data_IF_854640174327
#
_entry.id   IF_854640174327
#
_cell.length_a   1.000
_cell.length_b   1.000
_cell.length_c   1.000
_cell.angle_alpha   90.00
_cell.angle_beta   90.00
_cell.angle_gamma   90.00
#
_symmetry.space_group_name_H-M   'P 1'
#
loop_
_entity.id
_entity.type
_entity.pdbx_description
1 polymer ?
#
# COMPACT_ATOMS: atom_id res chain seq x y z
N UNK A 1 30.06 -4.58 40.14
CA UNK A 1 29.65 -6.32 39.37
C UNK A 1 28.16 -6.23 39.37
N UNK A 2 28.14 -6.09 37.80
CA UNK A 2 26.97 -5.82 37.07
C UNK A 2 26.19 -7.00 36.92
N UNK A 3 25.12 -7.65 37.58
CA UNK A 3 24.59 -8.36 37.15
C UNK A 3 23.78 -8.70 35.67
N UNK A 4 24.07 -9.68 34.38
CA UNK A 4 24.15 -10.13 33.52
C UNK A 4 22.27 -10.32 32.97
N UNK A 5 21.49 -10.54 34.60
CA UNK A 5 20.45 -11.07 34.18
C UNK A 5 19.39 -9.97 34.86
N UNK A 6 19.39 -8.67 34.67
CA UNK A 6 18.94 -7.69 35.29
C UNK A 6 19.07 -6.66 34.05
N UNK A 7 18.39 -6.20 32.88
CA UNK A 7 16.90 -6.21 32.13
C UNK A 7 17.68 -6.44 30.85
N UNK A 8 17.07 -7.33 29.92
CA UNK A 8 17.42 -7.48 28.55
C UNK A 8 15.84 -7.44 27.91
N UNK A 9 15.55 -7.57 26.74
CA UNK A 9 14.30 -7.15 25.64
C UNK A 9 13.75 -6.26 25.81
N UNK A 10 13.14 -5.84 27.26
CA UNK A 10 11.53 -5.19 26.97
C UNK A 10 11.58 -3.44 26.97
N UNK A 11 13.25 -2.95 26.90
CA UNK A 11 13.02 -1.74 26.06
C UNK A 11 12.82 -1.66 25.06
N UNK A 12 13.48 -2.01 23.98
CA UNK A 12 13.13 -2.49 22.60
C UNK A 12 11.96 -2.43 22.57
N UNK A 13 10.94 -3.39 22.92
CA UNK A 13 9.74 -3.37 22.83
C UNK A 13 8.87 -2.62 23.16
N UNK A 14 8.93 -1.64 24.31
CA UNK A 14 8.52 -0.51 24.65
C UNK A 14 8.47 0.80 23.52
N UNK A 15 9.55 0.92 23.20
CA UNK A 15 10.04 1.82 22.24
C UNK A 15 9.06 1.64 20.94
N UNK A 16 9.13 0.34 20.52
CA UNK A 16 7.87 -0.45 19.20
C UNK A 16 6.55 0.02 19.72
N UNK A 17 5.98 -0.61 21.63
CA UNK A 17 4.87 -0.53 22.00
C UNK A 17 4.10 1.06 22.05
N UNK A 18 5.26 1.57 22.44
CA UNK A 18 4.58 3.09 22.90
C UNK A 18 4.09 3.78 21.26
N UNK A 19 5.18 3.64 19.89
CA UNK A 19 4.98 3.97 18.84
C UNK A 19 3.61 3.36 18.70
N UNK A 20 3.39 2.50 18.46
CA UNK A 20 1.79 1.68 18.19
C UNK A 20 1.12 2.21 18.93
N UNK A 21 1.37 2.17 20.26
CA UNK A 21 0.03 2.86 20.98
C UNK A 21 -0.19 4.60 20.34
N UNK A 22 0.38 4.65 19.94
CA UNK A 22 0.43 6.64 20.28
C UNK A 22 -0.37 6.40 18.49
N UNK A 23 -0.47 5.60 17.43
CA UNK A 23 -1.82 5.28 16.38
C UNK A 23 -2.76 5.52 16.71
N UNK A 24 -3.32 4.64 18.27
CA UNK A 24 -5.06 4.76 18.49
C UNK A 24 -5.49 6.17 18.54
N UNK A 25 -4.70 7.36 18.45
CA UNK A 25 -5.25 9.01 19.05
C UNK A 25 -4.22 9.94 17.92
N UNK A 26 -4.97 10.85 17.82
CA UNK A 26 -4.45 11.98 16.38
C UNK A 26 -3.39 13.03 17.06
N UNK A 27 -3.02 12.62 18.44
CA UNK A 27 -2.16 13.39 19.27
C UNK A 27 -0.61 12.67 19.16
N UNK A 28 0.40 13.56 18.60
CA UNK A 28 1.79 13.60 18.88
C UNK A 28 2.44 12.83 20.03
N UNK A 29 3.06 12.49 20.19
CA UNK A 29 4.18 12.13 21.53
C UNK A 29 4.61 13.46 21.90
N UNK A 30 4.42 14.01 23.08
CA UNK A 30 5.56 14.79 23.50
C UNK A 30 6.92 15.13 23.21
N UNK A 31 7.69 15.98 23.84
CA UNK A 31 8.60 15.97 23.38
C UNK A 31 9.88 15.40 24.15
N UNK A 32 9.04 15.41 25.40
CA UNK A 32 9.84 14.76 26.57
C UNK A 32 9.71 13.03 26.39
N UNK A 33 8.80 12.71 25.98
CA UNK A 33 8.74 11.26 25.64
C UNK A 33 9.71 10.92 24.02
N UNK A 34 9.12 11.66 23.06
CA UNK A 34 10.08 11.25 21.95
C UNK A 34 11.68 11.47 22.05
N UNK A 35 12.13 12.70 23.20
CA UNK A 35 13.22 12.47 23.41
C UNK A 35 14.39 11.46 23.96
N UNK A 36 13.20 10.53 25.24
CA UNK A 36 13.40 9.45 25.74
C UNK A 36 13.52 8.19 24.33
N UNK A 37 12.54 8.20 23.35
CA UNK A 37 12.43 7.14 22.38
C UNK A 37 14.07 7.32 21.47
N UNK A 38 14.32 8.12 20.97
CA UNK A 38 15.18 8.52 20.38
C UNK A 38 16.40 7.88 21.50
N UNK A 39 17.03 8.30 22.26
CA UNK A 39 17.90 7.95 23.61
C UNK A 39 18.04 6.47 23.50
N UNK A 40 16.84 5.77 23.53
CA UNK A 40 16.56 4.14 23.47
C UNK A 40 17.33 3.94 22.33
N UNK A 41 16.79 4.34 21.57
CA UNK A 41 17.13 4.08 19.88
C UNK A 41 18.62 3.85 20.20
N UNK A 42 19.05 5.01 20.56
CA UNK A 42 20.93 5.04 19.72
C UNK A 42 21.38 4.61 20.85
N UNK A 43 20.77 3.73 22.21
CA UNK A 43 21.87 2.87 22.88
C UNK A 43 21.37 1.44 22.34
N UNK A 44 20.93 1.06 21.14
CA UNK A 44 21.41 0.03 20.69
C UNK A 44 20.01 -1.08 21.23
N UNK A 45 18.84 -0.58 21.88
CA UNK A 45 18.01 -1.41 22.48
C UNK A 45 17.17 -2.31 21.53
N UNK A 46 17.44 -1.77 20.52
CA UNK A 46 16.44 -2.93 19.23
C UNK A 46 16.72 -3.82 18.55
N UNK A 47 18.18 -3.61 18.60
CA UNK A 47 19.13 -4.98 17.88
C UNK A 47 19.08 -6.04 18.91
N UNK A 48 18.56 -6.37 20.08
CA UNK A 48 18.40 -7.57 20.42
C UNK A 48 16.83 -8.36 20.23
N UNK A 49 16.10 -7.45 19.36
CA UNK A 49 14.97 -7.70 18.92
C UNK A 49 14.66 -8.83 17.94
N UNK A 50 14.20 -9.97 17.83
CA UNK A 50 13.88 -10.76 16.77
C UNK A 50 12.77 -10.12 15.58
N UNK A 51 13.24 -10.12 14.61
CA UNK A 51 12.21 -9.59 13.62
C UNK A 51 10.56 -9.99 13.67
N UNK A 52 10.48 -10.81 14.42
CA UNK A 52 8.84 -11.48 14.79
C UNK A 52 8.64 -10.82 15.85
N UNK A 53 9.17 -10.40 16.82
CA UNK A 53 8.92 -9.43 18.08
C UNK A 53 8.62 -8.45 17.46
N UNK A 54 9.79 -7.54 16.33
CA UNK A 54 9.54 -6.29 16.06
C UNK A 54 8.35 -6.47 15.51
N UNK A 55 7.99 -7.25 14.46
CA UNK A 55 6.56 -7.36 13.80
C UNK A 55 5.07 -7.55 14.29
N UNK A 56 5.21 -8.33 15.80
CA UNK A 56 4.44 -8.31 17.10
C UNK A 56 4.09 -6.65 17.22
N UNK A 57 4.95 -5.98 17.52
CA UNK A 57 4.64 -4.65 18.21
C UNK A 57 3.88 -3.46 17.21
N UNK A 58 5.04 -3.76 15.73
CA UNK A 58 4.02 -2.95 14.94
C UNK A 58 2.61 -3.19 14.30
N UNK A 59 2.26 -4.31 13.52
CA UNK A 59 1.25 -5.14 13.25
C UNK A 59 -0.33 -3.91 14.41
N UNK A 60 -0.35 -4.19 15.32
CA UNK A 60 -1.33 -3.14 16.09
C UNK A 60 -1.29 -2.02 16.14
N UNK A 61 -0.17 -1.15 15.78
CA UNK A 61 -0.08 -0.23 15.63
C UNK A 61 -0.40 0.42 13.84
N UNK A 62 -0.28 -0.50 12.63
CA UNK A 62 -0.68 -0.41 11.75
C UNK A 62 -2.33 -0.81 11.71
N UNK A 63 -2.74 -1.54 12.38
CA UNK A 63 -4.10 -2.05 12.39
C UNK A 63 -5.13 -0.23 13.28
N UNK A 64 -4.26 0.60 14.10
CA UNK A 64 -5.07 1.04 14.48
C UNK A 64 -5.80 2.46 13.84
N UNK A 65 -6.16 3.37 14.25
CA UNK A 65 -7.17 4.62 13.57
C UNK A 65 -5.94 6.00 12.77
N UNK A 66 -4.82 5.68 13.33
CA UNK A 66 -3.91 6.74 13.08
C UNK A 66 -2.63 6.08 13.07
N UNK A 67 -2.66 5.11 11.99
CA UNK A 67 -1.49 4.28 11.73
C UNK A 67 0.06 5.35 11.11
N UNK A 68 0.12 6.11 10.73
CA UNK A 68 0.39 6.90 10.62
C UNK A 68 1.43 8.05 11.41
N UNK A 69 1.16 7.87 12.91
CA UNK A 69 1.67 8.31 13.94
C UNK A 69 2.51 7.56 14.63
N UNK A 70 2.19 5.69 14.49
CA UNK A 70 3.16 5.14 14.83
C UNK A 70 4.67 5.14 13.83
N UNK A 71 4.06 5.45 12.70
CA UNK A 71 5.79 5.24 11.84
C UNK A 71 5.95 6.61 11.95
N UNK A 72 5.53 7.34 12.15
CA UNK A 72 6.21 9.26 12.47
C UNK A 72 6.87 8.77 13.71
N UNK A 73 6.33 8.44 14.40
CA UNK A 73 6.95 8.37 16.08
C UNK A 73 8.59 7.24 15.60
N UNK A 74 8.40 6.18 15.15
CA UNK A 74 9.60 5.03 15.14
C UNK A 74 10.18 6.04 13.60
N UNK A 75 10.03 6.45 12.79
CA UNK A 75 11.20 7.46 11.56
C UNK A 75 11.87 8.82 12.69
N UNK A 76 11.09 9.18 13.04
CA UNK A 76 11.35 10.91 14.44
C UNK A 76 12.65 9.87 14.93
N UNK A 77 12.48 8.85 15.40
CA UNK A 77 13.12 8.36 16.87
C UNK A 77 14.45 7.56 16.20
N UNK A 78 14.62 7.04 14.50
CA UNK A 78 15.26 6.39 14.17
C UNK A 78 15.01 5.05 13.86
N UNK A 79 14.36 4.52 15.03
CA UNK A 79 14.15 2.84 15.05
C UNK A 79 13.69 2.27 14.07
N UNK A 80 12.62 3.19 13.03
CA UNK A 80 12.09 2.75 11.05
C UNK A 80 12.95 1.99 10.57
N UNK A 81 14.66 3.23 10.90
CA UNK A 81 15.45 2.70 9.86
C UNK A 81 16.08 1.48 10.10
N UNK A 82 15.72 0.67 11.49
CA UNK A 82 16.42 -0.31 11.94
C UNK A 82 15.29 -1.21 12.18
N UNK A 83 13.83 -1.20 11.98
CA UNK A 83 12.87 -2.34 11.61
C UNK A 83 12.49 -2.92 10.88
N UNK A 84 12.68 -1.65 9.80
CA UNK A 84 12.22 -1.60 8.24
C UNK A 84 12.39 -0.56 7.34
N UNK A 85 13.96 -0.73 6.97
CA UNK A 85 14.60 0.34 6.32
C UNK A 85 13.88 0.53 4.87
N UNK A 86 13.73 -0.23 4.60
CA UNK A 86 13.21 -0.14 2.65
C UNK A 86 11.59 0.88 2.90
N UNK A 87 11.22 1.28 4.35
CA UNK A 87 9.89 1.91 4.00
C UNK A 87 10.75 3.53 4.32
N UNK A 88 11.93 3.22 5.60
CA UNK A 88 12.37 4.75 5.17
C UNK A 88 13.49 5.41 4.76
N UNK A 89 13.71 4.55 3.81
CA UNK A 89 14.24 5.21 2.69
C UNK A 89 13.29 5.63 1.45
N UNK A 90 11.99 5.47 1.91
CA UNK A 90 11.31 6.40 0.69
C UNK A 90 10.79 7.48 1.40
N UNK A 91 11.12 8.06 2.50
CA UNK A 91 11.16 9.17 3.01
C UNK A 91 12.46 10.49 2.21
N UNK A 92 11.86 11.31 1.76
CA UNK A 92 13.03 12.43 0.93
C UNK A 92 12.71 11.80 -0.89
N UNK A 93 12.15 10.61 -1.09
CA UNK A 93 11.70 10.35 -2.51
C UNK A 93 10.80 11.19 -2.86
N UNK A 94 10.94 11.48 -4.14
CA UNK A 94 9.66 12.19 -4.74
C UNK A 94 9.19 11.61 -5.91
N UNK A 95 7.33 11.50 -5.90
CA UNK A 95 6.84 10.77 -7.03
C UNK A 95 6.64 11.94 -7.69
N UNK A 96 6.04 11.93 -9.24
CA UNK A 96 4.90 12.77 -9.79
C UNK A 96 3.38 12.95 -9.13
N UNK A 97 3.18 13.60 -9.17
CA UNK A 97 1.55 14.00 -9.02
C UNK A 97 1.07 14.87 -9.95
N UNK A 98 -0.28 15.69 -9.93
CA UNK A 98 -0.77 16.45 -10.45
C UNK A 98 -0.58 18.00 -9.56
N UNK A 99 -1.26 17.89 -8.29
CA UNK A 99 -1.39 19.27 -7.61
C UNK A 99 -0.95 19.00 -6.29
N UNK A 100 -0.10 18.75 -5.67
CA UNK A 100 1.21 19.72 -5.89
C UNK A 100 1.63 18.80 -7.20
N UNK A 101 2.71 19.50 -7.76
CA UNK A 101 3.67 18.53 -9.06
C UNK A 101 3.85 17.20 -8.49
N UNK A 102 4.86 16.75 -7.11
CA UNK A 102 5.26 16.46 -6.86
C UNK A 102 4.66 16.57 -5.24
N UNK A 103 5.27 14.96 -4.91
CA UNK A 103 5.23 14.19 -3.19
C UNK A 103 5.87 13.21 -3.06
N UNK A 104 6.26 13.63 -1.45
CA UNK A 104 7.45 12.49 -0.84
C UNK A 104 6.47 11.33 -0.70
N UNK A 105 7.14 10.46 -1.29
CA UNK A 105 6.42 8.96 -0.96
C UNK A 105 6.04 8.49 0.49
N UNK A 106 7.55 8.35 1.31
CA UNK A 106 7.60 8.39 2.60
C UNK A 106 6.31 8.79 3.38
N UNK A 107 5.90 10.14 2.79
CA UNK A 107 4.80 11.27 3.42
C UNK A 107 2.96 10.13 2.77
N UNK A 108 3.08 10.17 1.74
CA UNK A 108 2.36 9.79 0.85
C UNK A 108 1.76 8.35 1.59
N UNK A 109 2.80 7.66 1.70
CA UNK A 109 2.68 6.22 2.36
C UNK A 109 2.01 6.34 3.82
N UNK A 110 2.43 7.41 4.48
CA UNK A 110 1.76 7.85 5.81
C UNK A 110 0.09 7.79 5.82
N UNK A 111 -0.50 8.91 4.60
CA UNK A 111 -1.71 9.24 4.10
C UNK A 111 -2.26 7.88 3.28
N UNK A 112 -1.64 7.09 2.90
CA UNK A 112 -2.63 6.02 2.31
C UNK A 112 -2.93 4.94 3.69
N UNK A 113 -1.97 4.99 4.85
CA UNK A 113 -2.64 4.10 5.43
C UNK A 113 -3.74 4.93 6.47
N UNK A 114 -3.31 6.17 6.65
CA UNK A 114 -4.80 6.87 7.34
C UNK A 114 -5.88 6.61 6.74
N UNK A 115 -5.74 6.16 5.11
CA UNK A 115 -7.26 6.41 4.47
C UNK A 115 -7.24 5.20 4.32
N UNK A 116 -6.64 3.87 4.72
CA UNK A 116 -6.91 2.86 4.71
C UNK A 116 -7.70 2.32 6.10
N UNK A 117 -7.23 3.24 7.22
CA UNK A 117 -7.39 3.21 8.27
C UNK A 117 -9.11 3.67 8.38
N UNK A 118 -9.60 4.67 7.85
CA UNK A 118 -10.61 5.48 7.77
C UNK A 118 -11.63 4.46 7.27
N UNK A 119 -11.05 3.79 6.12
CA UNK A 119 -12.13 2.79 5.34
C UNK A 119 -12.32 1.09 6.10
N UNK A 120 -11.78 1.17 7.42
CA UNK A 120 -11.31 -0.10 7.66
C UNK A 120 -10.70 -1.68 6.96
N UNK A 121 -9.99 -0.79 6.73
CA UNK A 121 -9.51 -2.28 5.76
C UNK A 121 -8.57 -3.20 6.37
N UNK A 122 -8.54 -4.22 5.76
CA UNK A 122 -7.88 -5.47 6.47
C UNK A 122 -6.38 -5.43 6.56
N UNK A 123 -5.99 -5.98 7.45
CA UNK A 123 -4.61 -6.20 7.56
C UNK A 123 -3.82 -6.02 5.65
N UNK A 124 -4.24 -7.11 5.17
CA UNK A 124 -3.60 -7.05 3.43
C UNK A 124 -3.70 -6.24 2.96
N UNK A 125 -4.51 -4.49 3.03
CA UNK A 125 -5.00 -3.87 2.22
C UNK A 125 -3.46 -3.02 2.74
N UNK A 126 -3.97 -2.48 4.43
CA UNK A 126 -2.66 -2.13 5.26
C UNK A 126 -1.38 -2.24 5.23
N UNK A 127 -0.52 -3.30 4.76
CA UNK A 127 0.87 -4.07 4.61
C UNK A 127 0.90 -3.58 3.48
N UNK A 128 -0.16 -3.88 2.20
CA UNK A 128 0.09 -3.35 0.67
C UNK A 128 0.13 -1.96 0.83
N UNK A 129 -0.30 -1.45 1.07
CA UNK A 129 -0.47 0.50 1.44
C UNK A 129 0.89 1.04 2.19
N UNK A 130 1.74 -0.53 3.17
CA UNK A 130 2.83 0.21 3.81
C UNK A 130 4.47 0.12 2.34
N UNK A 131 4.20 -1.29 1.83
CA UNK A 131 5.59 -1.33 0.69
C UNK A 131 5.58 -1.66 -0.78
N UNK A 132 4.13 -1.56 -1.25
CA UNK A 132 3.63 -1.84 -2.72
C UNK A 132 4.80 -0.69 -3.24
N UNK A 133 5.41 0.83 -2.43
CA UNK A 133 5.99 1.63 -2.80
C UNK A 133 7.76 1.36 -2.67
N UNK A 134 8.02 0.18 -1.71
CA UNK A 134 9.50 -0.25 -0.98
C UNK A 134 10.08 -0.20 -2.81
N UNK A 135 10.07 -0.44 -3.98
CA UNK A 135 10.93 -0.50 -5.30
C UNK A 135 11.47 0.54 -5.06
N UNK A 136 10.79 2.00 -5.36
CA UNK A 136 10.86 3.35 -5.06
C UNK A 136 12.05 3.97 -4.97
N UNK A 137 12.25 3.26 -3.57
CA UNK A 137 13.60 3.76 -2.39
C UNK A 137 15.23 4.31 -2.73
N UNK A 138 15.53 3.62 -3.66
CA UNK A 138 16.84 3.92 -4.30
C UNK A 138 16.61 4.06 -5.94
N UNK A 139 15.70 5.10 -6.27
CA UNK A 139 15.22 5.40 -7.22
C UNK A 139 16.95 6.39 -7.89
N UNK A 140 17.64 6.34 -8.77
CA UNK A 140 18.83 7.06 -8.79
C UNK A 140 18.08 8.68 -9.35
N UNK A 141 18.77 9.87 -8.46
CA UNK A 141 18.24 11.02 -8.44
C UNK A 141 18.09 11.67 -9.88
N UNK A 142 18.81 11.19 -10.88
CA UNK A 142 19.39 11.81 -11.86
C UNK A 142 17.97 11.35 -13.48
N UNK A 143 16.75 10.64 -12.27
CA UNK A 143 15.96 9.52 -13.05
C UNK A 143 14.78 10.08 -12.45
N UNK A 144 14.93 10.86 -11.26
CA UNK A 144 13.85 11.07 -10.51
C UNK A 144 13.26 12.51 -11.28
N UNK A 145 11.88 12.23 -10.98
CA UNK A 145 10.61 11.81 -10.92
C UNK A 145 10.25 10.31 -11.13
N UNK A 146 11.23 9.80 -12.50
CA UNK A 146 10.70 8.14 -13.15
C UNK A 146 11.20 7.45 -11.97
N UNK A 147 10.55 6.40 -11.79
CA UNK A 147 11.16 4.90 -10.79
C UNK A 147 11.44 4.11 -11.78
N UNK A 148 12.39 4.23 -12.58
CA UNK A 148 12.92 2.60 -13.44
C UNK A 148 12.83 1.16 -12.75
N UNK A 149 12.69 0.24 -13.16
CA UNK A 149 12.68 -1.18 -12.85
C UNK A 149 12.36 -1.33 -11.55
N UNK A 150 10.96 -0.17 -10.87
CA UNK A 150 10.84 -0.48 -9.31
C UNK A 150 10.02 -1.55 -9.07
N UNK A 151 9.49 -2.51 -9.98
CA UNK A 151 8.68 -3.33 -10.23
C UNK A 151 9.59 -4.93 -9.37
N UNK A 152 10.51 -4.71 -10.28
CA UNK A 152 11.79 -5.76 -9.87
C UNK A 152 11.89 -5.82 -8.64
N UNK A 153 12.57 -4.36 -8.48
CA UNK A 153 13.28 -4.24 -6.79
C UNK A 153 12.27 -4.34 -6.22
N UNK A 154 11.23 -4.37 -6.23
CA UNK A 154 9.99 -3.78 -5.33
C UNK A 154 9.32 -5.35 -4.68
N UNK A 155 9.69 -6.28 -6.03
CA UNK A 155 8.90 -7.82 -5.54
C UNK A 155 10.17 -8.30 -4.45
N UNK A 156 11.28 -8.62 -5.31
CA UNK A 156 12.06 -8.83 -3.96
C UNK A 156 12.62 -8.28 -2.20
N UNK A 157 12.41 -7.01 -2.57
CA UNK A 157 12.15 -6.34 -1.49
C UNK A 157 11.09 -6.56 -0.66
N UNK A 158 9.71 -6.72 -1.22
CA UNK A 158 8.59 -7.56 -0.27
C UNK A 158 8.51 -8.38 -0.22
N UNK A 159 9.18 -9.58 -0.73
CA UNK A 159 9.58 -10.88 -0.54
C UNK A 159 10.03 -11.08 0.64
N UNK A 160 11.55 -10.29 0.92
CA UNK A 160 12.19 -10.06 1.90
C UNK A 160 11.58 -9.41 3.19
N UNK A 161 10.49 -8.94 2.98
CA UNK A 161 9.77 -8.13 4.40
C UNK A 161 8.83 -9.26 4.44
N UNK A 162 8.23 -9.82 4.20
CA UNK A 162 7.52 -11.22 4.31
C UNK A 162 7.88 -12.05 4.90
N UNK A 163 8.88 -12.88 4.34
CA UNK A 163 9.83 -13.97 4.86
C UNK A 163 10.95 -13.40 6.48
N UNK A 164 11.08 -11.98 6.42
CA UNK A 164 11.85 -11.94 7.56
C UNK A 164 11.00 -11.44 8.79
N UNK A 165 9.52 -10.79 8.28
CA UNK A 165 8.69 -10.80 9.56
C UNK A 165 7.38 -12.25 9.76
N UNK A 166 7.53 -13.12 8.96
CA UNK A 166 6.58 -14.20 8.85
C UNK A 166 5.06 -13.80 8.09
N UNK A 167 5.14 -12.67 7.78
CA UNK A 167 3.75 -12.05 7.09
C UNK A 167 3.17 -13.16 6.30
N UNK A 168 1.52 -12.89 6.33
CA UNK A 168 0.67 -14.42 6.00
C UNK A 168 0.50 -13.83 4.24
N UNK A 169 0.18 -14.88 3.78
CA UNK A 169 0.20 -15.07 2.54
C UNK A 169 -0.50 -14.14 1.68
N UNK A 170 -1.90 -13.99 1.75
CA UNK A 170 -2.55 -12.75 1.46
C UNK A 170 -1.97 -11.89 1.79
N UNK A 171 -1.58 -10.87 2.94
CA UNK A 171 -0.99 -9.82 2.75
C UNK A 171 0.40 -9.61 1.86
N UNK A 172 1.13 -10.49 1.30
CA UNK A 172 2.37 -10.91 0.59
C UNK A 172 1.81 -10.52 -0.69
N UNK A 173 0.76 -11.79 -1.25
CA UNK A 173 0.50 -12.04 -2.47
C UNK A 173 -0.69 -10.26 -3.03
N UNK A 174 -1.00 -9.92 -1.93
CA UNK A 174 -1.93 -8.46 -2.42
C UNK A 174 -0.73 -7.29 -2.47
N UNK A 175 -0.12 -7.38 -1.72
CA UNK A 175 1.01 -6.33 -1.65
C UNK A 175 2.02 -6.64 -3.38
N UNK A 176 2.35 -7.89 -3.53
CA UNK A 176 2.92 -7.75 -4.69
C UNK A 176 1.90 -7.69 -6.00
N UNK A 177 0.67 -7.82 -5.64
CA UNK A 177 -0.33 -7.37 -7.25
C UNK A 177 -0.38 -5.80 -7.39
N UNK A 178 -0.87 -5.00 -5.98
CA UNK A 178 -0.42 -3.77 -5.69
C UNK A 178 0.89 -3.10 -6.20
N UNK A 179 1.95 -3.88 -6.43
CA UNK A 179 2.86 -2.97 -7.34
C UNK A 179 2.99 -3.04 -8.65
N UNK A 180 2.72 -4.07 -8.91
CA UNK A 180 2.79 -4.65 -10.17
C UNK A 180 1.30 -3.36 -11.00
N UNK A 181 0.39 -3.54 -10.49
CA UNK A 181 -0.83 -3.17 -11.14
C UNK A 181 -1.70 -1.47 -10.37
N UNK A 182 -1.22 -1.15 -9.38
CA UNK A 182 -1.84 -0.06 -8.75
C UNK A 182 -2.13 1.25 -10.00
N UNK A 183 -0.64 1.39 -10.13
CA UNK A 183 -0.33 2.36 -11.50
C UNK A 183 -1.08 2.91 -12.50
N UNK A 184 -1.24 0.98 -12.83
CA UNK A 184 -2.10 0.96 -14.09
C UNK A 184 -3.43 0.47 -13.86
N UNK A 185 -3.83 0.65 -12.61
CA UNK A 185 -5.51 0.94 -12.72
C UNK A 185 -6.02 2.62 -12.20
N UNK A 186 -4.78 3.11 -12.43
CA UNK A 186 -4.79 4.90 -12.30
C UNK A 186 -5.07 5.16 -13.21
N UNK A 187 -4.14 4.67 -14.71
CA UNK A 187 -4.70 5.03 -16.21
C UNK A 187 -5.54 3.99 -16.70
N UNK A 188 -6.59 3.31 -16.27
CA UNK A 188 -7.45 3.00 -16.76
C UNK A 188 -8.31 4.01 -17.30
N UNK A 189 -9.10 3.56 -18.71
CA UNK A 189 -9.86 4.57 -19.25
C UNK A 189 -10.70 3.70 -20.30
N UNK A 190 -12.03 4.56 -20.16
CA UNK A 190 -12.96 3.68 -21.26
C UNK A 190 -12.69 3.39 -22.60
N UNK A 191 -11.68 4.44 -23.26
CA UNK A 191 -11.33 4.22 -24.82
C UNK A 191 -10.93 2.84 -24.85
N UNK A 192 -10.24 2.31 -23.93
CA UNK A 192 -9.37 0.81 -24.21
C UNK A 192 -9.99 -0.33 -24.02
N UNK A 193 -10.93 -1.08 -24.42
CA UNK A 193 -11.52 -2.12 -23.84
C UNK A 193 -11.05 -3.34 -23.91
N UNK A 194 -10.33 -3.59 -24.53
CA UNK A 194 -9.63 -4.90 -24.95
C UNK A 194 -8.57 -4.98 -24.06
N UNK A 195 -7.48 -3.51 -23.79
CA UNK A 195 -6.87 -3.55 -22.61
C UNK A 195 -6.91 -3.11 -21.00
N UNK A 196 -8.33 -3.44 -21.21
CA UNK A 196 -9.43 -3.05 -19.99
C UNK A 196 -9.77 -4.67 -19.33
N UNK A 197 -10.33 -5.40 -20.27
CA UNK A 197 -10.58 -6.73 -20.32
C UNK A 197 -8.87 -7.58 -19.68
N UNK A 198 -8.11 -7.66 -20.48
CA UNK A 198 -6.96 -8.23 -19.69
C UNK A 198 -5.85 -7.55 -18.38
N UNK A 199 -6.79 -6.45 -18.24
CA UNK A 199 -6.47 -5.81 -16.72
C UNK A 199 -7.50 -6.79 -15.77
N UNK A 200 -8.66 -6.93 -16.02
CA UNK A 200 -8.92 -7.50 -15.22
C UNK A 200 -8.98 -8.98 -14.66
N UNK A 201 -8.57 -9.60 -15.86
CA UNK A 201 -7.98 -11.39 -15.93
C UNK A 201 -6.38 -10.96 -15.37
N UNK A 202 -5.69 -10.13 -15.32
CA UNK A 202 -4.03 -10.06 -14.27
C UNK A 202 -4.48 -9.75 -12.81
N UNK A 203 -5.84 -8.88 -12.30
CA UNK A 203 -6.28 -8.51 -11.25
C UNK A 203 -6.89 -9.64 -10.78
N UNK A 204 -6.93 -11.19 -10.98
CA UNK A 204 -8.13 -11.96 -10.81
C UNK A 204 -9.27 -11.28 -10.84
N UNK A 205 -10.07 -10.22 -11.06
CA UNK A 205 -11.43 -9.93 -11.37
C UNK A 205 -12.68 -11.27 -11.82
N UNK A 206 -12.05 -12.16 -12.62
CA UNK A 206 -13.09 -13.52 -12.88
C UNK A 206 -12.65 -15.01 -11.38
N UNK A 207 -11.98 -14.90 -10.96
CA UNK A 207 -11.83 -15.80 -10.03
C UNK A 207 -11.71 -15.48 -8.57
N UNK A 208 -11.48 -13.97 -8.10
CA UNK A 208 -11.23 -13.89 -6.38
C UNK A 208 -11.85 -12.50 -6.44
N UNK A 209 -12.96 -12.33 -6.69
CA UNK A 209 -13.40 -11.13 -6.31
C UNK A 209 -13.00 -10.76 -5.40
N UNK A 210 -12.95 -10.97 -4.02
CA UNK A 210 -12.56 -10.58 -2.91
C UNK A 210 -11.04 -9.74 -3.22
N UNK A 211 -10.12 -10.37 -3.72
CA UNK A 211 -8.99 -10.25 -3.59
C UNK A 211 -9.09 -9.07 -4.60
N UNK A 212 -9.68 -8.75 -5.57
CA UNK A 212 -9.87 -7.78 -6.51
C UNK A 212 -10.62 -6.82 -6.11
N UNK A 213 -11.35 -6.83 -4.76
CA UNK A 213 -12.03 -5.41 -3.82
C UNK A 213 -11.08 -5.61 -2.94
N UNK A 214 -10.14 -6.01 -2.66
CA UNK A 214 -9.13 -5.59 -1.74
C UNK A 214 -8.42 -4.88 -2.67
N UNK A 215 -7.68 -5.07 -3.77
CA UNK A 215 -6.71 -4.22 -4.43
C UNK A 215 -7.55 -2.59 -5.25
N UNK A 216 -9.23 -2.54 -5.37
CA UNK A 216 -9.58 -1.49 -5.70
C UNK A 216 -10.11 -0.52 -4.46
N UNK A 217 -9.69 -1.15 -3.49
CA UNK A 217 -9.95 -0.36 -1.96
C UNK A 217 -8.75 0.35 -1.43
N UNK A 218 -7.51 -0.20 -1.73
CA UNK A 218 -6.15 -0.19 -1.85
C UNK A 218 -6.18 1.37 -2.71
N UNK A 219 -6.44 1.20 -4.15
CA UNK A 219 -6.25 2.13 -5.27
C UNK A 219 -7.10 3.66 -4.64
N UNK A 220 -8.20 2.83 -3.99
CA UNK A 220 -8.51 4.44 -4.06
C UNK A 220 -8.28 4.79 -2.44
N UNK A 221 -7.50 4.39 -1.51
CA UNK A 221 -7.03 4.72 -0.50
C UNK A 221 -5.69 5.58 -1.28
N UNK A 222 -4.80 5.11 -2.51
CA UNK A 222 -3.78 5.86 -2.36
C UNK A 222 -4.26 6.62 -3.53
N UNK A 223 -5.35 7.05 -4.23
CA UNK A 223 -5.67 8.29 -4.81
C UNK A 223 -6.31 9.38 -4.18
N UNK A 224 -7.00 8.86 -3.13
CA UNK A 224 -7.62 9.61 -1.54
C UNK A 224 -6.30 10.32 -0.70
N UNK A 225 -4.81 9.67 -0.58
CA UNK A 225 -3.93 10.50 -0.18
C UNK A 225 -3.23 11.58 -0.81
N UNK A 226 -3.83 11.57 -1.76
CA UNK A 226 -2.79 13.03 -2.78
C UNK A 226 -3.45 14.29 -2.28
N UNK A 227 -3.07 15.03 -1.87
CA UNK A 227 -3.77 16.60 -0.97
C UNK A 227 -4.84 16.86 -1.91
N UNK A 228 -5.91 16.92 -1.72
CA UNK A 228 -7.57 17.80 -2.10
C UNK A 228 -8.54 16.52 -2.53
N UNK A 229 -7.33 15.32 -2.52
CA UNK A 229 -8.38 14.61 -2.78
C UNK A 229 -9.55 13.53 -2.26
N UNK A 230 -9.35 13.86 -0.61
CA UNK A 230 -9.08 12.78 0.72
C UNK A 230 -11.21 12.57 0.86
N UNK A 231 -11.42 13.56 0.29
CA UNK A 231 -13.15 12.83 0.25
C UNK A 231 -13.41 12.52 -0.99
N UNK A 232 -12.54 12.43 -2.41
CA UNK A 232 -13.46 12.50 -3.78
C UNK A 232 -13.39 10.94 -4.32
N UNK A 233 -14.32 11.05 -4.73
CA UNK A 233 -14.55 9.58 -5.40
C UNK A 233 -13.50 8.70 -6.42
N UNK A 234 -13.04 8.02 -6.24
CA UNK A 234 -12.22 6.83 -6.96
C UNK A 234 -12.74 6.60 -8.04
N UNK A 235 -12.29 6.85 -9.60
CA UNK A 235 -13.54 6.84 -10.56
C UNK A 235 -12.90 5.49 -11.38
N UNK A 236 -12.22 5.23 -10.99
CA UNK A 236 -11.39 3.41 -11.62
C UNK A 236 -12.16 2.59 -10.85
N UNK A 237 -12.47 2.68 -9.84
CA UNK A 237 -13.30 1.56 -9.01
C UNK A 237 -14.75 1.19 -10.31
N UNK A 238 -15.50 2.11 -9.98
CA UNK A 238 -16.53 2.08 -10.69
C UNK A 238 -16.30 2.08 -12.13
N UNK A 239 -15.39 2.41 -12.95
CA UNK A 239 -14.89 2.35 -13.97
C UNK A 239 -15.16 0.24 -14.57
N UNK A 240 -14.21 -0.21 -13.64
CA UNK A 240 -13.68 -1.35 -13.70
C UNK A 240 -14.61 -2.30 -12.86
N UNK A 241 -15.75 -2.20 -11.93
CA UNK A 241 -16.64 -2.76 -12.04
C UNK A 241 -17.30 -2.87 -13.19
N UNK A 242 -18.05 -1.97 -13.78
CA UNK A 242 -19.14 -1.80 -14.54
C UNK A 242 -18.53 -2.66 -15.53
N UNK A 243 -16.88 -2.47 -16.45
CA UNK A 243 -16.93 -3.43 -16.98
C UNK A 243 -16.64 -5.26 -16.81
N UNK A 244 -16.41 -5.51 -15.08
CA UNK A 244 -16.32 -6.74 -15.18
C UNK A 244 -18.15 -7.25 -15.42
N UNK A 245 -19.26 -6.53 -14.83
CA UNK A 245 -20.17 -7.01 -14.91
C UNK A 245 -20.55 -6.94 -16.09
N UNK A 246 -20.01 -6.34 -17.37
CA UNK A 246 -20.20 -6.20 -18.70
C UNK A 246 -19.77 -7.98 -19.26
N UNK A 247 -19.27 -8.55 -18.41
CA UNK A 247 -18.44 -9.60 -18.68
C UNK A 247 -19.64 -11.24 -17.94
N UNK A 248 -20.50 -10.74 -17.05
CA UNK A 248 -20.46 -11.72 -16.28
C UNK A 248 -21.17 -12.85 -17.11
N UNK A 249 -21.98 -12.92 -17.85
CA UNK A 249 -22.66 -13.68 -18.76
C UNK A 249 -21.94 -14.35 -19.48
N UNK A 250 -20.70 -14.22 -19.08
CA UNK A 250 -19.33 -14.94 -20.50
C UNK A 250 -19.12 -16.59 -19.99
N UNK A 251 -19.42 -17.50 -20.63
CA UNK A 251 -18.81 -18.48 -19.78
C UNK A 251 -17.79 -18.88 -20.34
N UNK A 252 -16.86 -19.49 -19.38
CA UNK A 252 -15.18 -19.43 -20.00
C UNK A 252 -14.77 -20.38 -20.81
N UNK A 253 -15.77 -21.54 -20.33
CA UNK A 253 -15.53 -22.91 -20.68
C UNK A 253 -16.16 -22.96 -22.30
N UNK A 254 -16.99 -22.02 -22.68
CA UNK A 254 -16.83 -21.73 -24.36
C UNK A 254 -16.41 -21.58 -25.22
N UNK A 255 -14.75 -20.98 -24.93
CA UNK A 255 -13.98 -20.57 -25.45
C UNK A 255 -12.88 -20.76 -25.42
N UNK A 256 -11.88 -20.65 -26.23
CA UNK A 256 -10.38 -20.41 -25.92
C UNK A 256 -9.96 -19.19 -25.68
N UNK A 257 -8.48 -19.08 -25.28
CA UNK A 257 -8.05 -18.17 -24.31
C UNK A 257 -8.11 -16.56 -24.91
N UNK A 258 -7.66 -16.70 -26.42
CA UNK A 258 -7.83 -15.97 -27.49
C UNK A 258 -9.37 -15.55 -27.68
N UNK A 259 -10.76 -15.67 -27.91
CA UNK A 259 -11.61 -16.04 -28.34
C UNK A 259 -12.37 -15.13 -26.74
N UNK A 260 -12.17 -15.61 -25.34
CA UNK A 260 -12.44 -15.53 -24.75
C UNK A 260 -12.37 -14.06 -24.39
N UNK A 261 -11.05 -13.70 -24.85
CA UNK A 261 -10.80 -12.24 -24.35
C UNK A 261 -11.12 -11.40 -25.39
N UNK A 262 -11.13 -11.63 -26.47
CA UNK A 262 -12.19 -10.95 -27.57
C UNK A 262 -13.61 -10.55 -27.09
N UNK A 263 -14.38 -11.49 -26.78
CA UNK A 263 -15.88 -11.69 -26.37
C UNK A 263 -15.76 -10.21 -25.09
N UNK A 264 -14.75 -11.00 -24.21
CA UNK A 264 -15.10 -9.55 -22.76
C UNK A 264 -14.63 -8.58 -23.15
N UNK A 265 -13.41 -8.40 -24.27
CA UNK A 265 -12.92 -6.71 -24.77
C UNK A 265 -14.87 -6.29 -25.76
N UNK A 266 -15.44 -6.81 -26.13
CA UNK A 266 -16.34 -6.60 -27.10
C UNK A 266 -17.65 -6.30 -25.95
N UNK A 267 -17.65 -6.94 -24.98
CA UNK A 267 -18.40 -6.83 -23.79
C UNK A 267 -18.69 -5.58 -22.86
N UNK A 268 -16.99 -5.28 -22.25
CA UNK A 268 -16.78 -3.91 -22.01
C UNK A 268 -17.28 -2.80 -23.44
N UNK A 269 -16.71 -3.18 -24.38
CA UNK A 269 -16.65 -2.35 -25.24
C UNK A 269 -18.59 -1.31 -25.54
N UNK A 270 -19.47 -2.34 -25.44
CA UNK A 270 -20.25 -2.50 -25.88
C UNK A 270 -21.40 -1.47 -24.45
N UNK A 271 -20.70 -1.80 -23.20
CA UNK A 271 -21.02 -1.01 -21.85
C UNK A 271 -20.49 -0.26 -21.91
N UNK A 272 -18.95 0.35 -22.57
CA UNK A 272 -18.77 1.88 -22.64
C UNK A 272 -19.26 2.82 -23.02
N UNK A 273 -19.87 2.09 -24.63
CA UNK A 273 -20.61 3.23 -25.59
C UNK A 273 -21.81 3.83 -25.02
N UNK A 274 -22.48 2.37 -24.55
CA UNK A 274 -24.14 2.76 -23.87
C UNK A 274 -24.28 4.14 -23.06
N UNK A 275 -22.99 4.88 -22.09
CA UNK A 275 -22.36 5.85 -21.55
C UNK A 275 -22.66 6.49 -21.59
N UNK A 276 -21.04 6.82 -23.21
CA UNK A 276 -21.14 8.27 -23.80
C UNK A 276 -22.79 8.65 -24.49
N UNK A 277 -23.29 8.14 -25.01
CA UNK A 277 -24.66 8.31 -25.09
C UNK A 277 -25.71 8.54 -24.34
N UNK A 278 -25.58 8.57 -22.82
CA UNK A 278 -26.55 8.40 -21.61
C UNK A 278 -26.13 10.17 -21.12
N UNK A 279 -25.07 10.02 -20.95
CA UNK A 279 -24.34 11.38 -20.45
C UNK A 279 -24.78 12.78 -21.12
N UNK A 280 -25.08 12.51 -22.34
CA UNK A 280 -24.70 13.84 -23.06
C UNK A 280 -26.54 14.17 -23.26
N UNK A 281 -27.52 13.91 -22.61
CA UNK A 281 -28.71 13.84 -22.57
C UNK A 281 -29.48 14.07 -21.18
N UNK A 282 -28.44 14.73 -20.04
CA UNK A 282 -29.17 15.25 -19.00
C UNK A 282 -28.24 16.52 -18.91
#
# INVERSE_FOLDING_TARGET
MHDPLQRPPQRGITVLRLSALSAATSALLDDETRAMLCQQVQAGVLEELSPREVWAELLPGLMEKHPSNMLRNLHDCGALQRVLPEVTALFGVFQIANDPEQVDIGCHVLRVLDQAARCDAPLSVRFAALVMNAGKSDSPPEHLPVHYRHIERGRQRIENICERFGVERESRDLALLALAECERVHRASEVRAGPVAAMLERLGAFSDIEHFERLLLLCACDYRAYPGYEAKSYPKSALLHRALAACKDIDADEFDEDELMEARALAIAAAFKSERWSEKLS
#
